data_IF_456673862995
#
_entry.id   IF_456673862995
#
_cell.length_a   1.000
_cell.length_b   1.000
_cell.length_c   1.000
_cell.angle_alpha   90.00
_cell.angle_beta   90.00
_cell.angle_gamma   90.00
#
_symmetry.space_group_name_H-M   'P 1'
#
loop_
_entity.id
_entity.type
_entity.pdbx_description
1 polymer ?
#
# COMPACT_ATOMS: atom_id res chain seq x y z
N UNK A 1 16.49 4.01 23.09
CA UNK A 1 17.13 3.72 21.24
C UNK A 1 15.53 3.04 20.59
N UNK A 2 15.32 3.74 19.81
CA UNK A 2 13.58 3.37 19.95
C UNK A 2 14.43 2.53 18.34
N UNK A 3 14.03 1.29 17.74
CA UNK A 3 13.97 0.30 16.92
C UNK A 3 12.79 0.73 15.90
N UNK A 4 13.23 1.34 15.17
CA UNK A 4 12.67 2.40 13.82
C UNK A 4 12.69 1.34 12.50
N UNK A 5 12.85 0.65 12.56
CA UNK A 5 12.61 -0.14 11.20
C UNK A 5 11.54 -0.39 10.29
N UNK A 6 10.13 -0.40 11.06
CA UNK A 6 9.19 -0.38 10.28
C UNK A 6 9.14 1.39 9.68
N UNK A 7 9.30 2.33 10.16
CA UNK A 7 9.39 3.37 9.34
C UNK A 7 10.61 3.64 8.14
N UNK A 8 11.68 2.88 8.65
CA UNK A 8 12.73 3.22 7.73
C UNK A 8 11.92 2.44 6.17
N UNK A 9 11.82 1.16 6.36
CA UNK A 9 11.30 -0.04 4.96
C UNK A 9 9.82 0.87 4.66
N UNK A 10 9.11 1.59 5.13
CA UNK A 10 7.80 2.69 4.22
C UNK A 10 8.65 3.67 4.32
N UNK A 11 9.75 4.16 4.65
CA UNK A 11 9.84 5.59 4.07
C UNK A 11 10.56 4.83 2.47
N UNK A 12 11.41 3.74 2.63
CA UNK A 12 12.02 3.40 1.37
C UNK A 12 11.09 3.04 0.27
N UNK A 13 10.06 2.06 0.63
CA UNK A 13 8.67 1.60 -0.32
C UNK A 13 8.27 3.24 -1.43
N UNK A 14 7.78 4.45 -0.11
CA UNK A 14 7.13 5.65 -0.56
C UNK A 14 8.29 6.24 -1.30
N UNK A 15 9.47 6.29 -1.48
CA UNK A 15 10.56 6.68 -2.37
C UNK A 15 10.95 5.74 -3.11
N UNK A 16 10.60 4.76 -3.55
CA UNK A 16 10.57 3.63 -4.42
C UNK A 16 9.32 4.37 -5.51
N UNK A 17 8.16 4.45 -4.93
CA UNK A 17 6.76 4.91 -5.80
C UNK A 17 6.84 6.20 -6.47
N UNK A 18 7.45 6.62 -5.71
CA UNK A 18 7.55 8.23 -5.83
C UNK A 18 8.57 8.48 -7.28
N UNK A 19 9.61 7.99 -7.09
CA UNK A 19 10.57 7.47 -8.41
C UNK A 19 10.14 6.49 -9.71
N UNK A 20 9.67 5.66 -8.93
CA UNK A 20 8.43 5.07 -10.46
C UNK A 20 7.94 5.36 -10.97
N UNK A 21 7.12 5.80 -10.57
CA UNK A 21 5.79 6.92 -11.17
C UNK A 21 6.37 8.00 -11.98
N UNK A 22 7.30 8.70 -11.10
CA UNK A 22 7.96 9.65 -12.60
C UNK A 22 8.99 8.96 -13.80
N UNK A 23 9.40 8.03 -13.55
CA UNK A 23 10.12 7.51 -14.56
C UNK A 23 8.65 6.85 -15.35
N UNK A 24 7.69 6.81 -14.96
CA UNK A 24 6.27 5.95 -15.88
C UNK A 24 6.14 7.37 -16.61
N UNK A 25 5.98 8.56 -16.19
CA UNK A 25 5.14 9.42 -16.69
C UNK A 25 5.69 10.28 -17.57
N UNK A 26 7.44 10.13 -17.30
CA UNK A 26 7.72 10.97 -18.35
C UNK A 26 8.28 9.84 -19.71
N UNK A 27 8.14 8.13 -19.44
CA UNK A 27 8.48 7.34 -20.88
C UNK A 27 7.27 6.98 -21.21
N UNK A 28 6.00 7.54 -20.69
CA UNK A 28 4.62 7.38 -21.24
C UNK A 28 4.41 8.72 -22.82
N UNK A 29 4.70 8.93 -23.02
CA UNK A 29 4.95 9.97 -24.30
C UNK A 29 5.45 9.71 -25.42
N UNK A 30 6.31 8.80 -25.70
CA UNK A 30 7.01 8.74 -26.26
C UNK A 30 7.38 7.09 -26.89
N UNK A 31 5.94 6.63 -27.58
CA UNK A 31 6.05 5.28 -28.51
C UNK A 31 6.35 5.38 -29.77
N UNK A 32 7.26 4.97 -30.08
CA UNK A 32 7.47 4.81 -31.40
C UNK A 32 7.09 3.74 -32.08
N UNK A 33 7.01 3.36 -33.23
CA UNK A 33 6.46 2.39 -33.77
C UNK A 33 7.43 1.08 -33.46
N UNK A 34 8.67 1.16 -33.64
CA UNK A 34 9.64 -0.15 -33.40
C UNK A 34 9.94 -0.18 -31.36
N UNK A 35 9.11 0.89 -30.89
CA UNK A 35 9.08 0.78 -29.34
C UNK A 35 8.37 -0.52 -28.92
N UNK A 36 7.17 -0.34 -29.35
CA UNK A 36 6.06 -1.27 -29.82
C UNK A 36 6.17 -2.71 -29.91
N UNK A 37 6.77 -2.93 -31.10
CA UNK A 37 7.77 -4.17 -31.24
C UNK A 37 8.65 -5.00 -30.65
N UNK A 38 9.28 -4.34 -30.22
CA UNK A 38 10.64 -4.26 -29.11
C UNK A 38 9.83 -4.68 -27.78
N UNK A 39 8.77 -3.72 -27.39
CA UNK A 39 7.94 -4.19 -25.81
C UNK A 39 7.13 -5.06 -25.93
N UNK A 40 6.48 -5.79 -26.94
CA UNK A 40 6.14 -6.56 -27.40
C UNK A 40 6.76 -8.11 -27.25
N UNK A 41 7.67 -8.07 -28.14
CA UNK A 41 8.57 -9.27 -27.81
C UNK A 41 9.72 -9.03 -26.51
N UNK A 42 9.53 -8.32 -25.87
CA UNK A 42 10.23 -8.61 -24.42
C UNK A 42 8.87 -8.77 -23.58
N UNK A 43 8.30 -8.38 -23.88
CA UNK A 43 7.03 -8.63 -22.29
C UNK A 43 6.31 -9.93 -22.86
N UNK A 44 6.30 -10.26 -23.97
CA UNK A 44 6.54 -12.53 -24.34
C UNK A 44 7.27 -12.83 -23.61
N UNK A 45 8.41 -12.71 -23.66
CA UNK A 45 9.48 -13.00 -22.48
C UNK A 45 9.44 -12.84 -21.57
N UNK A 46 8.82 -11.81 -20.92
CA UNK A 46 8.79 -11.50 -19.65
C UNK A 46 7.39 -12.18 -18.93
N UNK A 47 6.19 -12.32 -20.04
CA UNK A 47 5.11 -13.30 -19.54
C UNK A 47 4.94 -14.56 -19.24
N UNK A 48 6.12 -15.44 -20.04
CA UNK A 48 6.79 -16.77 -20.02
C UNK A 48 7.28 -17.04 -18.42
N UNK A 49 8.54 -16.23 -18.07
CA UNK A 49 9.29 -16.09 -16.80
C UNK A 49 7.84 -15.67 -15.55
N UNK A 50 7.22 -14.82 -16.01
CA UNK A 50 6.70 -14.16 -14.85
C UNK A 50 5.09 -15.85 -14.89
N UNK A 51 4.84 -16.47 -15.94
CA UNK A 51 4.01 -17.21 -15.99
C UNK A 51 4.69 -18.78 -14.86
N UNK A 52 6.01 -18.75 -15.28
CA UNK A 52 7.06 -19.46 -13.68
C UNK A 52 6.61 -19.58 -12.65
N UNK A 53 7.54 -18.28 -12.64
CA UNK A 53 7.52 -17.74 -11.41
C UNK A 53 6.32 -16.99 -10.52
N UNK A 54 5.56 -16.61 -11.31
CA UNK A 54 4.31 -16.24 -10.81
C UNK A 54 3.21 -16.96 -10.04
N UNK A 55 3.34 -18.62 -10.12
CA UNK A 55 2.69 -18.98 -8.73
C UNK A 55 3.08 -18.49 -7.62
N UNK A 56 4.42 -18.81 -7.82
CA UNK A 56 5.58 -18.97 -6.04
C UNK A 56 4.85 -17.37 -6.03
N UNK A 57 4.58 -16.51 -6.58
CA UNK A 57 4.66 -15.03 -5.98
C UNK A 57 3.29 -15.18 -6.02
N UNK A 58 2.28 -15.53 -7.02
CA UNK A 58 1.04 -15.64 -5.96
C UNK A 58 0.20 -16.03 -4.79
N UNK A 59 0.99 -17.54 -4.50
CA UNK A 59 1.31 -18.23 -3.17
C UNK A 59 1.90 -17.64 -1.94
N UNK A 60 2.90 -16.76 -2.26
CA UNK A 60 3.32 -15.96 -1.46
C UNK A 60 2.61 -14.68 -0.99
N UNK A 61 2.09 -13.89 -2.00
CA UNK A 61 0.96 -13.12 -2.21
C UNK A 61 -0.25 -12.75 -1.42
N UNK A 62 -0.77 -14.73 -1.43
CA UNK A 62 -1.72 -14.85 -0.81
C UNK A 62 -1.46 -14.83 0.96
N UNK A 63 -0.19 -16.01 0.75
CA UNK A 63 -0.38 -16.06 2.32
C UNK A 63 0.30 -14.31 3.44
N UNK A 64 1.03 -13.14 2.19
CA UNK A 64 0.64 -11.99 2.78
C UNK A 64 -0.36 -11.30 3.02
N UNK A 65 -1.48 -11.50 2.19
CA UNK A 65 -2.68 -10.86 2.10
C UNK A 65 -3.35 -11.26 3.36
N UNK A 66 -3.41 -12.34 3.62
CA UNK A 66 -4.40 -13.03 4.74
C UNK A 66 -3.51 -12.82 5.76
N UNK A 67 -2.36 -12.78 6.42
CA UNK A 67 -2.16 -12.12 7.69
C UNK A 67 -2.33 -10.18 7.28
N UNK A 68 -2.15 -9.85 6.53
CA UNK A 68 -3.00 -8.28 6.37
C UNK A 68 -3.94 -8.05 7.29
N UNK A 69 -4.90 -9.41 6.45
CA UNK A 69 -6.06 -8.97 6.59
C UNK A 69 -6.79 -9.24 8.07
N UNK A 70 -5.73 -9.94 8.55
CA UNK A 70 -6.09 -10.36 9.99
C UNK A 70 -5.79 -9.27 10.70
N UNK A 71 -4.58 -8.89 10.57
CA UNK A 71 -4.29 -7.45 11.44
C UNK A 71 -4.70 -6.37 11.22
N UNK A 72 -5.99 -6.06 10.22
CA UNK A 72 -7.10 -5.30 9.68
C UNK A 72 -8.25 -5.71 10.61
N UNK A 73 -8.70 -7.28 10.71
CA UNK A 73 -9.53 -6.89 11.24
C UNK A 73 -9.48 -6.95 12.76
N UNK A 74 -8.08 -6.93 13.36
CA UNK A 74 -7.56 -6.73 14.81
C UNK A 74 -7.77 -5.00 15.06
N UNK A 75 -7.27 -4.09 14.27
CA UNK A 75 -7.21 -2.87 14.24
C UNK A 75 -9.05 -2.52 13.97
N UNK A 76 -9.58 -3.13 13.50
CA UNK A 76 -11.09 -2.86 13.65
C UNK A 76 -11.76 -2.96 14.67
N UNK A 77 -11.23 -3.98 14.95
CA UNK A 77 -12.04 -4.43 16.26
C UNK A 77 -11.49 -3.43 17.85
N UNK A 78 -10.12 -2.65 17.70
CA UNK A 78 -9.69 -2.21 18.69
C UNK A 78 -10.31 -0.74 18.35
N UNK A 79 -10.61 -0.40 17.42
CA UNK A 79 -11.25 0.74 16.47
C UNK A 79 -12.57 0.89 17.53
N UNK A 80 -13.26 0.03 17.16
CA UNK A 80 -14.59 -0.48 17.53
C UNK A 80 -14.54 -0.40 18.91
N UNK A 81 -14.01 -1.01 19.81
CA UNK A 81 -14.20 -0.58 21.43
C UNK A 81 -13.70 0.77 21.65
N UNK A 82 -12.42 1.42 20.66
CA UNK A 82 -12.69 2.67 21.14
C UNK A 82 -13.83 3.95 20.82
N UNK A 83 -14.57 3.30 20.06
CA UNK A 83 -15.71 4.13 19.59
C UNK A 83 -16.96 3.75 20.45
N UNK A 84 -16.86 2.65 20.62
CA UNK A 84 -18.12 2.13 21.83
C UNK A 84 -17.65 2.68 23.10
N UNK A 85 -16.92 2.86 23.61
CA UNK A 85 -16.02 4.07 24.79
C UNK A 85 -16.68 5.43 24.29
N UNK A 86 -15.98 5.85 23.77
CA UNK A 86 -16.34 7.40 23.15
C UNK A 86 -17.77 7.48 22.86
N UNK A 87 -18.85 6.48 22.08
CA UNK A 87 -19.56 6.89 21.87
C UNK A 87 -20.72 6.81 23.52
N UNK A 88 -20.49 6.03 24.18
CA UNK A 88 -20.89 5.55 25.59
C UNK A 88 -21.01 6.83 26.37
N UNK A 89 -19.49 8.14 26.62
CA UNK A 89 -19.21 9.45 26.92
C UNK A 89 -20.27 10.37 26.48
N UNK A 90 -21.57 10.32 27.18
CA UNK A 90 -22.24 11.32 26.55
C UNK A 90 -20.92 13.15 27.02
N UNK A 91 -20.56 13.60 26.15
CA UNK A 91 -19.39 14.55 26.11
C UNK A 91 -19.25 15.06 25.37
N UNK A 92 -19.75 15.47 23.87
CA UNK A 92 -19.46 16.01 22.66
C UNK A 92 -20.04 17.31 22.86
N UNK A 93 -20.42 17.91 24.34
CA UNK A 93 -20.85 19.15 24.07
C UNK A 93 -20.28 20.02 24.89
N UNK A 94 -19.31 19.46 26.07
CA UNK A 94 -18.07 20.21 26.57
C UNK A 94 -16.90 20.77 26.20
N UNK A 95 -16.66 20.29 24.24
CA UNK A 95 -15.61 20.90 24.38
C UNK A 95 -15.19 22.43 23.02
N UNK A 96 -16.66 22.51 23.14
CA UNK A 96 -17.14 24.17 22.38
C UNK A 96 -17.14 25.15 24.03
N UNK A 97 -17.60 24.67 24.99
CA UNK A 97 -17.67 25.53 26.07
C UNK A 97 -16.19 26.28 26.78
N UNK A 98 -15.28 25.23 26.58
CA UNK A 98 -13.73 26.28 27.04
C UNK A 98 -12.65 26.57 25.57
N UNK A 99 -13.26 26.73 25.13
CA UNK A 99 -12.68 28.09 23.40
C UNK A 99 -13.00 29.01 23.43
N UNK A 100 -14.22 29.57 24.59
CA UNK A 100 -15.34 31.29 24.35
C UNK A 100 -15.04 31.59 25.66
N UNK A 101 -14.33 31.10 27.14
CA UNK A 101 -13.92 31.69 28.16
C UNK A 101 -12.67 32.28 28.10
#
# INVERSE_FOLDING_TARGET
MAHNNGGANLAWFITGVTLGTVATLLFASQTNEETRKYLREKATVGKEKLERSGKDALERGRELYDRGKELADEAVQILEKERKTVKRAPGADKATEVASG
#
